data_IF_659782010944
#
_entry.id   IF_659782010944
#
_cell.length_a   1.000
_cell.length_b   1.000
_cell.length_c   1.000
_cell.angle_alpha   90.00
_cell.angle_beta   90.00
_cell.angle_gamma   90.00
#
_symmetry.space_group_name_H-M   'P 1'
#
loop_
_entity.id
_entity.type
_entity.pdbx_description
1 polymer ?
#
# COMPACT_ATOMS: atom_id res chain seq x y z
N UNK A 1 -4.22 -15.41 -0.26
CA UNK A 1 -4.95 -14.48 -0.49
C UNK A 1 -6.48 -15.32 -0.57
N UNK A 2 -6.94 -16.20 -0.93
CA UNK A 2 -7.94 -17.20 -0.91
C UNK A 2 -9.29 -16.98 0.10
N UNK A 3 -8.94 -17.22 1.40
CA UNK A 3 -9.50 -17.17 2.17
C UNK A 3 -10.51 -15.81 2.90
N UNK A 4 -9.45 -14.50 2.83
CA UNK A 4 -10.22 -13.48 2.33
C UNK A 4 -11.07 -13.23 1.33
N UNK A 5 -10.44 -13.59 0.42
CA UNK A 5 -11.38 -13.53 -1.43
C UNK A 5 -12.91 -13.87 -0.57
N UNK A 6 -12.81 -15.10 -0.44
CA UNK A 6 -13.80 -15.91 -0.12
C UNK A 6 -14.91 -15.16 1.65
N UNK A 7 -14.21 -14.48 2.49
CA UNK A 7 -14.91 -13.69 3.22
C UNK A 7 -15.48 -12.35 2.92
N UNK A 8 -14.48 -12.11 1.81
CA UNK A 8 -15.01 -10.20 1.02
C UNK A 8 -16.45 -10.85 0.51
N UNK A 9 -16.25 -12.28 -0.79
CA UNK A 9 -17.24 -13.01 -1.56
C UNK A 9 -18.96 -13.14 -0.46
N UNK A 10 -18.28 -13.52 0.44
CA UNK A 10 -19.46 -13.98 1.41
C UNK A 10 -20.33 -12.33 1.55
N UNK A 11 -19.47 -11.64 1.54
CA UNK A 11 -20.17 -10.65 2.69
C UNK A 11 -20.62 -9.73 1.39
N UNK A 12 -20.63 -10.31 -0.33
CA UNK A 12 -21.08 -9.36 -1.21
C UNK A 12 -20.15 -8.55 -1.45
N UNK A 13 -19.47 -8.19 -1.23
CA UNK A 13 -18.22 -7.12 -1.58
C UNK A 13 -17.92 -7.60 -3.08
N UNK A 14 -17.15 -6.54 -3.98
CA UNK A 14 -16.85 -6.45 -5.24
C UNK A 14 -15.17 -6.51 -5.56
N UNK A 15 -14.99 -5.65 -4.48
CA UNK A 15 -13.43 -5.44 -4.59
C UNK A 15 -13.05 -5.35 -3.49
N UNK A 16 -11.63 -5.94 -2.99
CA UNK A 16 -11.07 -6.07 -1.78
C UNK A 16 -10.00 -4.78 -1.89
N UNK A 17 -10.12 -4.10 -1.40
CA UNK A 17 -8.81 -2.96 -1.16
C UNK A 17 -7.28 -3.28 -0.45
N UNK A 18 -7.18 -4.48 -1.04
CA UNK A 18 -5.98 -5.04 -0.97
C UNK A 18 -5.09 -5.99 -2.23
N UNK A 19 -3.96 -6.55 -1.95
CA UNK A 19 -2.79 -5.95 -1.12
C UNK A 19 -2.15 -4.93 -1.01
N UNK A 20 -1.47 -4.41 0.01
CA UNK A 20 -0.22 -3.70 0.10
C UNK A 20 0.96 -3.87 -0.41
N UNK A 21 1.89 -2.90 -1.53
CA UNK A 21 3.33 -2.95 -1.71
C UNK A 21 3.67 -1.53 -1.46
N UNK A 22 2.98 -0.71 -0.99
CA UNK A 22 3.34 0.75 -0.59
C UNK A 22 2.03 1.12 0.56
N UNK A 23 3.39 1.46 1.75
CA UNK A 23 4.74 1.67 1.85
C UNK A 23 5.76 0.25 2.21
N UNK A 24 6.84 0.57 0.91
CA UNK A 24 7.61 -0.39 0.76
C UNK A 24 8.39 -0.37 2.21
N UNK A 25 8.88 0.54 2.71
CA UNK A 25 8.89 0.30 3.87
C UNK A 25 10.51 1.21 4.26
N UNK A 26 10.61 2.28 3.62
CA UNK A 26 11.38 3.00 3.76
C UNK A 26 12.26 4.06 4.89
N UNK A 27 11.48 4.05 5.24
CA UNK A 27 11.28 4.36 6.75
C UNK A 27 11.11 3.28 7.86
N UNK A 28 11.88 2.65 8.66
CA UNK A 28 12.14 1.90 9.64
C UNK A 28 10.55 2.17 10.84
N UNK A 29 10.28 3.39 10.90
CA UNK A 29 9.53 3.76 11.83
C UNK A 29 8.15 4.06 10.79
N UNK A 30 8.21 3.70 9.87
CA UNK A 30 6.74 3.81 9.07
C UNK A 30 5.71 2.85 9.71
N UNK A 31 4.48 3.82 10.02
CA UNK A 31 3.37 3.67 10.44
C UNK A 31 2.26 2.49 9.68
N UNK A 32 2.15 2.53 8.64
CA UNK A 32 1.85 1.34 7.49
C UNK A 32 3.05 0.02 7.12
N UNK A 33 3.98 0.02 7.33
CA UNK A 33 4.86 -1.14 6.51
C UNK A 33 4.38 -2.24 6.99
N UNK A 34 3.60 -2.45 8.15
CA UNK A 34 3.20 -3.50 8.89
C UNK A 34 1.53 -4.06 7.89
N UNK A 35 1.09 -3.41 6.71
CA UNK A 35 0.59 -3.58 6.47
C UNK A 35 0.85 -4.08 4.80
N UNK A 36 2.07 -3.67 4.41
CA UNK A 36 2.82 -4.40 3.37
C UNK A 36 3.30 -5.72 3.67
N UNK A 37 4.55 -6.20 3.38
CA UNK A 37 5.51 -7.32 3.07
C UNK A 37 6.90 -6.75 4.11
N UNK A 38 7.93 -6.63 3.41
CA UNK A 38 9.28 -5.89 3.77
C UNK A 38 9.77 -5.04 2.61
N UNK A 39 10.75 -4.46 3.50
CA UNK A 39 11.61 -3.26 2.20
C UNK A 39 12.23 -3.66 1.19
N UNK A 40 11.98 -5.50 0.83
CA UNK A 40 12.96 -5.79 -0.03
C UNK A 40 11.95 -5.91 -1.17
N UNK A 41 11.95 -5.59 -2.45
CA UNK A 41 11.36 -5.37 -3.57
C UNK A 41 10.99 -7.14 -4.64
N UNK A 42 12.16 -7.72 -4.23
CA UNK A 42 12.41 -8.90 -4.92
C UNK A 42 11.04 -9.94 -3.93
N UNK A 43 11.19 -9.63 -2.54
CA UNK A 43 10.58 -10.44 -1.77
C UNK A 43 8.96 -9.86 -1.33
N UNK A 44 8.85 -8.74 -1.26
CA UNK A 44 7.63 -8.22 -1.32
C UNK A 44 6.95 -8.08 -2.95
N UNK A 45 7.79 -8.27 -3.97
CA UNK A 45 6.69 -8.78 -5.42
C UNK A 45 6.41 -9.98 -5.43
N UNK A 46 7.25 -10.77 -4.97
CA UNK A 46 7.01 -12.57 -4.61
C UNK A 46 5.30 -12.64 -3.72
N UNK A 47 5.39 -12.55 -3.06
CA UNK A 47 4.37 -11.88 -2.04
C UNK A 47 3.20 -11.52 -2.15
N UNK A 48 3.19 -10.27 -2.65
CA UNK A 48 2.38 -9.55 -3.62
C UNK A 48 1.61 -9.89 -4.39
N UNK A 49 2.21 -10.55 -5.19
CA UNK A 49 1.81 -12.03 -6.90
C UNK A 49 0.99 -12.67 -5.93
N UNK A 50 1.57 -13.58 -5.34
CA UNK A 50 1.00 -14.57 -4.69
C UNK A 50 -0.77 -14.30 -3.80
N UNK A 51 -0.73 -13.43 -3.08
CA UNK A 51 -1.73 -12.69 -2.71
C UNK A 51 -2.28 -12.13 -3.42
N UNK A 52 -2.57 -11.35 -4.78
CA UNK A 52 -3.25 -10.78 -5.76
C UNK A 52 -3.94 -12.46 -6.51
N UNK A 53 -3.13 -13.39 -6.86
CA UNK A 53 -3.64 -14.49 -7.33
C UNK A 53 -4.62 -14.95 -6.57
N UNK A 54 -3.79 -15.63 -5.04
CA UNK A 54 -5.27 -16.16 -4.52
C UNK A 54 -6.24 -15.17 -3.89
N UNK A 55 -6.46 -13.80 -3.97
CA UNK A 55 -7.86 -13.10 -4.14
C UNK A 55 -8.51 -13.41 -5.40
N UNK A 56 -7.83 -13.37 -6.20
CA UNK A 56 -8.63 -13.29 -7.23
C UNK A 56 -9.11 -14.89 -8.06
N UNK A 57 -8.21 -15.99 -7.39
CA UNK A 57 -8.94 -17.33 -7.69
C UNK A 57 -10.09 -17.44 -6.87
N UNK A 58 -10.52 -16.83 -5.68
CA UNK A 58 -11.67 -16.99 -5.06
C UNK A 58 -12.95 -15.86 -5.98
N UNK A 59 -12.65 -15.57 -7.24
CA UNK A 59 -13.60 -14.82 -7.77
C UNK A 59 -14.14 -13.61 -7.52
N UNK A 60 -12.79 -12.93 -6.43
CA UNK A 60 -12.97 -11.41 -6.29
C UNK A 60 -11.96 -10.55 -6.32
N UNK A 61 -11.86 -9.21 -6.73
CA UNK A 61 -10.80 -7.78 -7.34
C UNK A 61 -9.95 -7.75 -6.39
N UNK A 62 -8.47 -8.22 -6.51
CA UNK A 62 -7.76 -7.50 -6.08
C UNK A 62 -7.27 -6.15 -6.21
N UNK A 63 -6.86 -5.03 -5.64
CA UNK A 63 -6.47 -3.70 -5.54
C UNK A 63 -5.27 -3.60 -4.84
N UNK A 64 -4.00 -3.09 -6.01
CA UNK A 64 -2.64 -3.08 -5.69
C UNK A 64 -2.68 -1.27 -5.46
N UNK A 65 -1.98 -1.46 -3.61
CA UNK A 65 -1.71 -0.01 -3.25
C UNK A 65 -0.83 0.51 -1.72
N UNK A 66 -0.44 1.51 -1.68
CA UNK A 66 -0.86 2.76 -2.69
C UNK A 66 0.45 2.92 -3.37
N UNK A 67 -0.03 3.31 -4.70
CA UNK A 67 0.78 3.31 -6.25
C UNK A 67 0.95 4.96 -5.99
N UNK A 68 1.91 5.32 -5.89
CA UNK A 68 3.30 4.97 -5.23
C UNK A 68 4.02 6.29 -4.18
N UNK A 69 5.06 5.51 -4.01
CA UNK A 69 5.96 6.17 -2.95
C UNK A 69 5.38 6.61 -1.35
N UNK A 70 4.48 6.57 -1.26
CA UNK A 70 3.62 6.72 0.00
C UNK A 70 4.34 6.21 1.36
N UNK A 71 5.42 6.63 1.89
CA UNK A 71 6.46 5.83 2.85
C UNK A 71 6.19 6.39 4.47
N UNK A 72 5.56 7.06 4.53
CA UNK A 72 5.26 8.15 6.13
C UNK A 72 3.67 8.67 6.11
N UNK A 73 3.42 8.61 7.09
CA UNK A 73 2.20 9.50 7.49
C UNK A 73 2.33 10.76 7.48
N UNK A 74 3.37 11.12 8.56
CA UNK A 74 3.83 12.51 8.58
C UNK A 74 3.10 13.25 7.15
N UNK A 75 2.14 14.50 6.98
CA UNK A 75 1.70 15.26 5.79
C UNK A 75 1.40 14.34 4.42
N UNK A 76 0.39 13.27 4.76
CA UNK A 76 0.09 12.93 3.63
C UNK A 76 -1.26 13.46 3.31
N UNK A 77 -2.11 14.02 4.23
CA UNK A 77 -2.88 14.91 3.85
C UNK A 77 -3.09 16.03 4.55
N UNK A 78 -3.14 17.63 3.50
CA UNK A 78 -3.15 18.85 4.00
C UNK A 78 -4.23 18.88 5.15
N UNK A 79 -5.23 18.55 4.96
CA UNK A 79 -6.38 18.59 6.32
C UNK A 79 -5.75 17.94 7.54
N UNK A 80 -5.62 16.50 7.55
CA UNK A 80 -5.01 16.10 8.26
C UNK A 80 -3.75 16.79 9.34
N UNK A 81 -2.48 17.20 8.72
CA UNK A 81 -1.42 17.84 8.52
C UNK A 81 -2.25 19.30 9.79
N UNK A 82 -3.15 19.87 9.15
CA UNK A 82 -3.65 21.01 9.87
C UNK A 82 -4.35 20.86 11.38
N UNK A 83 -5.19 19.91 11.35
CA UNK A 83 -5.65 19.08 12.44
C UNK A 83 -4.71 19.26 14.05
N UNK A 84 -3.03 18.31 13.35
CA UNK A 84 -2.03 17.83 14.22
C UNK A 84 -1.38 19.42 14.40
N UNK A 85 -1.80 20.25 13.92
CA UNK A 85 -1.54 22.31 13.99
C UNK A 85 -0.10 22.70 13.20
N UNK A 86 0.16 21.94 11.81
CA UNK A 86 0.72 22.01 10.77
C UNK A 86 0.45 23.34 9.52
N UNK A 87 0.76 24.18 9.32
CA UNK A 87 0.32 25.28 8.18
C UNK A 87 0.87 24.64 6.93
N UNK A 88 0.14 23.55 6.33
CA UNK A 88 0.64 23.20 5.52
C UNK A 88 -0.43 23.09 4.23
N UNK A 89 -0.28 23.92 3.03
CA UNK A 89 -1.47 23.78 2.11
C UNK A 89 -1.54 22.57 1.46
N UNK A 90 -0.30 21.88 1.14
CA UNK A 90 -0.62 20.66 0.61
C UNK A 90 -0.16 19.53 0.87
N UNK A 91 -0.68 17.97 0.25
CA UNK A 91 1.12 16.84 0.90
C UNK A 91 2.25 17.34 0.67
N UNK A 92 2.86 15.94 1.52
CA UNK A 92 3.88 15.48 1.00
C UNK A 92 4.37 14.93 -0.58
N UNK A 93 5.14 15.82 -0.66
CA UNK A 93 5.92 15.42 -2.13
C UNK A 93 6.95 14.15 -2.00
N UNK A 94 6.61 12.93 -2.40
CA UNK A 94 8.13 12.22 -2.87
C UNK A 94 9.02 12.48 -3.81
N UNK A 95 9.94 12.79 -3.95
CA UNK A 95 11.04 13.77 -5.50
C UNK A 95 12.01 11.51 -5.38
N UNK A 96 11.65 11.45 -6.52
CA UNK A 96 12.62 10.15 -6.29
C UNK A 96 13.03 10.13 -7.75
N UNK A 97 14.42 9.61 -8.25
CA UNK A 97 14.88 9.72 -9.31
C UNK A 97 14.84 8.30 -10.58
N UNK A 98 14.79 8.77 -11.63
CA UNK A 98 13.95 7.29 -12.23
C UNK A 98 14.76 6.24 -11.97
N UNK A 99 15.86 6.16 -11.61
CA UNK A 99 16.35 4.72 -11.94
C UNK A 99 15.71 4.01 -10.70
N UNK A 100 15.81 4.67 -9.19
CA UNK A 100 14.82 4.52 -7.83
C UNK A 100 13.24 3.98 -8.20
N UNK A 101 12.98 4.85 -9.08
CA UNK A 101 11.34 4.07 -9.40
C UNK A 101 11.42 2.96 -10.25
N UNK A 102 12.54 2.76 -10.94
CA UNK A 102 12.33 1.53 -11.70
C UNK A 102 12.61 -0.03 -10.85
N UNK A 103 14.14 0.27 -10.11
CA UNK A 103 15.07 -0.28 -9.44
C UNK A 103 14.01 -0.72 -7.85
N UNK A 104 13.25 -0.21 -7.24
CA UNK A 104 12.86 -0.37 -6.04
C UNK A 104 11.30 0.01 -5.96
#
# INVERSE_FOLDING_TARGET
GKAMGQDFSDKGADIQLGPAAGPLGRMGYGGRNREGFWGDPALSGVLFAEMCVGIQDAGHQATAKHYIAYYIFHFRQAPEAQGYGFSKAESGSANLDDKTMDEL
#
